data_IF_270693837363
#
_entry.id   IF_270693837363
#
_cell.length_a   1.000
_cell.length_b   1.000
_cell.length_c   1.000
_cell.angle_alpha   90.00
_cell.angle_beta   90.00
_cell.angle_gamma   90.00
#
_symmetry.space_group_name_H-M   'P 1'
#
loop_
_entity.id
_entity.type
_entity.pdbx_description
1 polymer ?
#
# COMPACT_ATOMS: atom_id res chain seq x y z
N UNK A 1 34.46 24.64 -6.59
CA UNK A 1 33.13 25.26 -6.82
C UNK A 1 32.49 24.33 -5.69
N UNK A 2 32.15 24.98 -4.29
CA UNK A 2 31.39 24.12 -3.72
C UNK A 2 29.89 24.46 -3.53
N UNK A 3 28.98 23.29 -3.95
CA UNK A 3 27.36 23.71 -3.77
C UNK A 3 27.15 23.75 -2.56
N UNK A 4 26.94 24.86 -1.93
CA UNK A 4 26.21 25.27 -0.74
C UNK A 4 24.84 24.88 -0.68
N UNK A 5 24.16 23.09 -0.16
CA UNK A 5 22.92 23.37 -0.04
C UNK A 5 22.59 24.47 1.50
N UNK A 6 22.36 25.36 1.90
CA UNK A 6 21.44 25.58 2.93
C UNK A 6 20.16 25.97 2.78
N UNK A 7 19.83 24.17 2.76
CA UNK A 7 18.08 24.71 3.89
C UNK A 7 18.50 23.85 4.68
N UNK A 8 18.38 24.78 5.48
CA UNK A 8 18.39 24.52 6.84
C UNK A 8 17.18 24.30 7.40
N UNK A 9 16.86 23.00 7.88
CA UNK A 9 15.63 22.57 8.11
C UNK A 9 14.79 23.23 9.69
N UNK A 10 14.95 24.65 9.53
CA UNK A 10 14.41 25.23 10.46
C UNK A 10 13.01 25.86 9.76
N UNK A 11 13.45 25.86 8.62
CA UNK A 11 12.01 26.42 7.27
C UNK A 11 11.07 25.83 7.18
N UNK A 12 11.10 24.17 7.64
CA UNK A 12 9.74 23.32 7.15
C UNK A 12 8.90 23.18 8.48
N UNK A 13 9.71 23.23 9.79
CA UNK A 13 8.86 23.30 11.48
C UNK A 13 8.19 23.94 11.50
N UNK A 14 8.18 24.98 10.74
CA UNK A 14 7.11 26.61 10.84
C UNK A 14 6.11 27.00 9.80
N UNK A 15 5.89 25.82 8.69
CA UNK A 15 4.57 26.02 7.91
C UNK A 15 3.71 25.99 8.64
N UNK A 16 2.45 26.84 8.71
CA UNK A 16 1.59 26.07 9.67
C UNK A 16 0.66 25.31 9.19
N UNK A 17 0.32 24.08 9.81
CA UNK A 17 -0.99 23.11 8.99
C UNK A 17 -2.14 23.50 9.51
N UNK A 18 -2.28 25.04 8.86
CA UNK A 18 -3.91 25.10 9.51
C UNK A 18 -4.80 24.45 9.52
N UNK A 19 -4.79 23.21 8.32
CA UNK A 19 -5.94 22.45 8.28
C UNK A 19 -6.07 21.28 9.76
N UNK A 20 -4.95 21.04 10.23
CA UNK A 20 -4.74 19.92 11.42
C UNK A 20 -5.11 20.91 13.19
N UNK A 21 -4.92 21.97 13.03
CA UNK A 21 -5.03 23.22 14.15
C UNK A 21 -5.30 23.87 13.47
N UNK A 22 -6.72 24.55 13.90
CA UNK A 22 -7.21 25.77 13.97
C UNK A 22 -6.61 26.65 15.19
N UNK A 23 -5.54 26.80 15.97
CA UNK A 23 -5.04 27.11 16.68
C UNK A 23 -3.48 27.14 17.46
N UNK A 24 -2.85 28.00 16.98
CA UNK A 24 -1.62 27.94 17.39
C UNK A 24 -1.44 27.15 19.35
N UNK A 25 -0.85 26.05 18.74
CA UNK A 25 -0.73 25.38 20.34
C UNK A 25 0.81 26.26 20.94
N UNK A 26 0.70 26.16 22.32
CA UNK A 26 2.00 26.35 22.82
C UNK A 26 2.87 25.23 22.84
N UNK A 27 3.96 25.37 22.71
CA UNK A 27 4.97 24.24 22.29
C UNK A 27 5.65 23.76 23.45
N UNK A 28 4.93 22.27 24.07
CA UNK A 28 5.43 21.91 25.24
C UNK A 28 6.82 22.30 25.15
N UNK A 29 7.17 22.37 26.31
CA UNK A 29 9.24 22.25 26.37
C UNK A 29 9.25 21.23 26.45
N UNK A 30 10.35 20.52 25.22
CA UNK A 30 10.48 18.96 25.55
C UNK A 30 11.91 19.37 26.22
N UNK A 31 12.24 18.47 27.04
CA UNK A 31 13.29 17.85 27.79
C UNK A 31 14.73 18.27 27.31
N UNK A 32 15.81 18.72 27.83
CA UNK A 32 17.34 19.40 27.33
C UNK A 32 17.91 17.66 27.06
N UNK A 33 17.61 17.45 25.64
CA UNK A 33 17.91 16.33 25.26
C UNK A 33 19.25 16.23 25.30
N UNK A 34 20.45 15.47 25.57
CA UNK A 34 21.61 15.34 24.50
C UNK A 34 22.01 14.87 23.62
N UNK A 35 21.73 15.65 22.38
CA UNK A 35 21.10 15.01 20.96
C UNK A 35 22.63 14.16 20.53
N UNK A 36 23.80 14.76 20.53
CA UNK A 36 25.35 13.76 20.40
C UNK A 36 25.46 12.54 21.12
N UNK A 37 25.31 12.21 22.40
CA UNK A 37 24.70 11.14 23.19
C UNK A 37 23.85 10.19 22.50
N UNK A 38 22.52 10.89 22.54
CA UNK A 38 21.38 9.87 21.60
C UNK A 38 21.79 9.38 20.54
N UNK A 39 22.31 10.41 19.61
CA UNK A 39 22.58 10.01 17.84
C UNK A 39 23.74 8.68 18.05
N UNK A 40 24.89 8.46 19.27
CA UNK A 40 25.72 8.19 19.19
C UNK A 40 25.16 6.67 19.99
N UNK A 41 24.27 6.46 20.43
CA UNK A 41 23.26 5.26 21.41
C UNK A 41 22.35 4.42 19.83
N UNK A 42 21.75 5.54 18.97
CA UNK A 42 21.40 4.92 18.18
C UNK A 42 22.23 4.30 17.19
N UNK A 43 23.29 4.51 17.11
CA UNK A 43 24.16 4.44 16.07
C UNK A 43 24.90 2.91 16.93
N UNK A 44 25.43 2.93 17.91
CA UNK A 44 25.53 1.57 18.86
C UNK A 44 24.48 0.53 18.68
N UNK A 45 23.38 0.72 18.37
CA UNK A 45 21.95 -0.18 19.11
C UNK A 45 22.25 -0.50 17.25
N UNK A 46 22.55 0.16 16.73
CA UNK A 46 21.72 0.01 14.97
C UNK A 46 23.15 -1.34 14.98
N UNK A 47 24.22 -1.23 15.11
CA UNK A 47 25.83 -1.98 14.83
C UNK A 47 24.96 -3.54 15.72
N UNK A 48 25.37 -3.44 17.02
CA UNK A 48 24.78 -4.51 17.45
C UNK A 48 23.33 -5.11 17.12
N UNK A 49 22.01 -4.45 16.39
CA UNK A 49 20.60 -5.01 16.03
C UNK A 49 21.28 -5.85 14.48
N UNK A 50 22.21 -5.35 13.86
CA UNK A 50 22.35 -5.96 12.54
C UNK A 50 23.69 -6.62 12.94
N UNK A 51 24.27 -6.81 14.06
CA UNK A 51 24.89 -8.65 14.07
C UNK A 51 24.19 -9.41 14.37
N UNK A 52 23.22 -9.30 15.20
CA UNK A 52 22.29 -10.13 15.94
C UNK A 52 21.19 -10.89 14.55
N UNK A 53 21.41 -10.12 13.49
CA UNK A 53 20.45 -11.08 12.60
C UNK A 53 21.06 -12.22 12.11
N UNK A 54 20.02 -13.27 12.09
CA UNK A 54 20.19 -14.50 11.93
C UNK A 54 19.07 -15.57 11.35
N UNK A 55 19.12 -16.74 11.62
CA UNK A 55 18.13 -17.36 11.11
C UNK A 55 16.76 -17.28 11.65
N UNK A 56 16.69 -17.24 12.90
CA UNK A 56 15.40 -16.60 13.87
C UNK A 56 14.38 -15.58 12.65
N UNK A 57 15.06 -14.47 12.55
CA UNK A 57 14.51 -13.59 11.42
C UNK A 57 13.43 -14.51 10.02
N UNK A 58 14.63 -15.30 9.39
CA UNK A 58 14.16 -15.94 8.60
C UNK A 58 12.75 -16.95 8.56
N UNK A 59 13.41 -17.91 9.78
CA UNK A 59 12.28 -18.75 10.47
C UNK A 59 11.07 -17.82 10.53
N UNK A 60 10.61 -16.57 11.39
CA UNK A 60 9.99 -15.84 11.65
C UNK A 60 9.22 -15.51 9.68
N UNK A 61 9.56 -14.97 9.31
CA UNK A 61 9.15 -14.41 7.78
C UNK A 61 8.33 -15.81 7.34
N UNK A 62 9.53 -16.67 7.01
CA UNK A 62 8.93 -18.28 6.73
C UNK A 62 7.46 -18.62 6.93
N UNK A 63 7.33 -18.56 8.40
CA UNK A 63 6.21 -18.87 9.41
C UNK A 63 5.06 -18.37 8.72
N UNK A 64 5.35 -16.40 8.96
CA UNK A 64 4.35 -15.38 8.53
C UNK A 64 3.71 -15.65 7.13
N UNK A 65 4.88 -16.44 5.82
CA UNK A 65 4.18 -16.61 4.75
C UNK A 65 3.75 -17.47 4.69
N UNK A 66 4.33 -18.91 5.54
CA UNK A 66 3.34 -20.46 5.46
C UNK A 66 1.89 -20.04 5.91
N UNK A 67 1.93 -19.06 7.24
CA UNK A 67 0.24 -18.75 7.89
C UNK A 67 -0.94 -18.40 6.88
N UNK A 68 -0.46 -17.29 5.68
CA UNK A 68 -1.18 -17.01 4.89
C UNK A 68 -1.48 -18.14 3.50
N UNK A 69 -0.27 -18.59 3.49
CA UNK A 69 -0.17 -19.25 2.15
C UNK A 69 -1.73 -20.96 2.70
N UNK A 70 -1.35 -20.93 4.15
CA UNK A 70 -2.33 -22.32 4.42
C UNK A 70 -3.45 -21.40 4.43
N UNK A 71 -4.07 -20.65 5.12
CA UNK A 71 -5.13 -19.92 4.80
C UNK A 71 -5.60 -19.70 3.40
N UNK A 72 -4.78 -19.22 2.34
CA UNK A 72 -5.17 -19.23 1.32
C UNK A 72 -5.95 -20.57 0.48
N UNK A 73 -5.02 -21.77 1.02
CA UNK A 73 -5.43 -23.11 0.26
C UNK A 73 -6.40 -23.18 0.90
N UNK A 74 -6.60 -23.03 2.72
CA UNK A 74 -8.18 -23.65 3.20
C UNK A 74 -9.18 -22.96 2.85
N UNK A 75 -9.24 -21.41 2.15
CA UNK A 75 -10.05 -21.14 1.65
C UNK A 75 -10.40 -21.59 0.66
N UNK A 76 -9.70 -21.51 -0.50
CA UNK A 76 -9.74 -22.31 -1.76
C UNK A 76 -10.93 -23.43 -1.76
N UNK A 77 -9.90 -24.21 -0.50
CA UNK A 77 -10.77 -25.74 -0.62
C UNK A 77 -12.07 -25.73 -0.14
N UNK A 78 -12.74 -24.36 0.86
CA UNK A 78 -13.86 -24.55 1.59
C UNK A 78 -15.04 -23.48 0.65
N UNK A 79 -14.22 -23.06 -0.76
CA UNK A 79 -14.74 -22.07 -1.50
C UNK A 79 -15.91 -22.89 -2.35
N UNK A 80 -15.84 -23.72 -2.83
CA UNK A 80 -17.10 -24.51 -2.95
C UNK A 80 -18.33 -24.41 -2.95
N UNK A 81 -18.21 -24.32 -1.31
CA UNK A 81 -19.42 -24.25 -0.53
C UNK A 81 -20.35 -22.70 -0.69
N UNK A 82 -21.28 -22.86 -1.46
CA UNK A 82 -22.17 -21.06 -0.72
C UNK A 82 -22.04 -20.41 -0.13
N UNK A 83 -21.68 -19.30 0.04
CA UNK A 83 -21.72 -18.43 1.23
C UNK A 83 -20.93 -19.02 2.07
N UNK A 84 -19.69 -19.58 2.20
CA UNK A 84 -18.96 -19.63 3.58
C UNK A 84 -17.98 -18.58 3.98
N UNK A 85 -19.13 -18.29 5.09
CA UNK A 85 -17.93 -17.44 5.63
C UNK A 85 -16.40 -17.40 6.37
N UNK A 86 -16.19 -18.73 6.82
CA UNK A 86 -15.04 -19.51 6.92
C UNK A 86 -13.84 -19.54 5.69
N UNK A 87 -14.95 -19.70 4.34
CA UNK A 87 -13.72 -19.14 2.94
C UNK A 87 -13.23 -17.80 2.75
N UNK A 88 -14.68 -16.98 3.38
CA UNK A 88 -13.94 -15.47 3.32
C UNK A 88 -13.06 -14.87 4.05
N UNK A 89 -13.30 -15.45 5.33
CA UNK A 89 -11.84 -14.95 6.11
C UNK A 89 -10.86 -15.76 6.10
N UNK A 90 -10.57 -17.05 5.78
CA UNK A 90 -9.38 -17.46 5.32
C UNK A 90 -8.92 -16.61 4.05
N UNK A 91 -9.66 -16.68 2.79
CA UNK A 91 -9.20 -16.15 2.08
C UNK A 91 -8.77 -14.29 1.82
N UNK A 92 -9.51 -13.76 3.09
CA UNK A 92 -9.42 -12.45 3.06
C UNK A 92 -7.93 -12.15 3.74
N UNK A 93 -7.74 -12.93 4.65
CA UNK A 93 -6.54 -13.21 5.35
C UNK A 93 -5.17 -13.45 4.64
N UNK A 94 -5.12 -14.60 4.04
CA UNK A 94 -4.42 -14.68 2.83
C UNK A 94 -4.14 -13.68 1.57
N UNK A 95 -4.51 -13.16 1.78
CA UNK A 95 -4.36 -11.35 0.87
C UNK A 95 -4.09 -10.66 1.89
N UNK A 96 -4.49 -10.34 2.99
CA UNK A 96 -4.32 -9.61 3.75
C UNK A 96 -2.70 -9.72 4.54
N UNK A 97 -2.30 -11.15 4.61
CA UNK A 97 -1.18 -11.46 5.52
C UNK A 97 -0.15 -11.02 4.31
N UNK A 98 -0.07 -12.13 3.08
CA UNK A 98 0.27 -11.53 1.63
C UNK A 98 1.29 -9.86 1.61
N UNK A 99 0.62 -9.12 1.76
CA UNK A 99 0.26 -7.70 2.00
C UNK A 99 1.71 -7.51 2.91
N UNK A 100 1.00 -7.20 4.00
CA UNK A 100 1.31 -6.73 5.18
C UNK A 100 2.63 -7.29 6.01
N UNK A 101 2.28 -8.87 5.62
CA UNK A 101 3.51 -9.64 6.84
C UNK A 101 4.78 -9.74 5.99
N UNK A 102 4.53 -9.74 4.52
CA UNK A 102 5.63 -10.04 3.87
C UNK A 102 6.05 -9.27 3.25
N UNK A 103 5.44 -9.02 2.07
CA UNK A 103 5.91 -7.99 0.74
C UNK A 103 5.70 -6.52 1.62
N UNK A 104 4.86 -6.14 2.40
CA UNK A 104 5.51 -5.13 2.84
C UNK A 104 7.15 -5.38 3.81
N UNK A 105 7.41 -5.99 4.45
CA UNK A 105 8.39 -5.98 5.38
C UNK A 105 9.72 -6.17 4.15
N UNK A 106 9.85 -7.20 2.84
CA UNK A 106 10.31 -7.54 2.05
C UNK A 106 10.66 -6.58 0.98
N UNK A 107 9.99 -5.97 0.87
CA UNK A 107 9.90 -4.58 -0.23
C UNK A 107 10.48 -3.59 0.47
N UNK A 108 10.27 -3.02 1.83
CA UNK A 108 11.05 -2.40 3.09
C UNK A 108 12.95 -2.34 2.77
N UNK A 109 13.02 -4.00 2.01
CA UNK A 109 14.32 -4.59 2.42
C UNK A 109 14.78 -4.81 3.47
N UNK A 110 13.56 -5.27 4.68
CA UNK A 110 14.33 -5.40 6.00
C UNK A 110 14.50 -6.90 6.27
N UNK A 111 14.65 -7.61 5.09
CA UNK A 111 14.99 -8.91 5.38
C UNK A 111 16.48 -9.00 3.81
N UNK A 112 17.34 -8.29 3.79
CA UNK A 112 17.85 -7.83 2.55
C UNK A 112 19.47 -8.24 3.35
N UNK A 113 19.67 -7.85 4.48
CA UNK A 113 21.03 -8.21 5.42
C UNK A 113 20.41 -9.58 6.27
N UNK A 114 19.30 -10.39 6.04
CA UNK A 114 19.69 -11.29 7.27
C UNK A 114 21.10 -12.34 6.22
N UNK A 115 21.50 -12.99 7.22
CA UNK A 115 22.15 -14.40 6.25
C UNK A 115 21.64 -15.05 5.54
N UNK A 116 21.83 -15.58 4.41
CA UNK A 116 21.34 -16.67 3.83
C UNK A 116 19.95 -16.37 2.81
N UNK A 117 19.50 -15.12 3.18
CA UNK A 117 18.02 -15.08 2.80
C UNK A 117 18.06 -15.34 1.31
N UNK A 118 16.87 -16.41 0.91
CA UNK A 118 16.79 -16.43 -0.13
C UNK A 118 16.43 -15.44 -0.96
N UNK A 119 16.84 -15.84 -2.79
CA UNK A 119 16.58 -14.73 -3.42
C UNK A 119 14.88 -14.25 -3.46
N UNK A 120 14.20 -15.37 -3.61
CA UNK A 120 12.75 -15.31 -3.26
C UNK A 120 12.33 -14.34 -2.40
N UNK A 121 12.63 -13.78 -1.58
CA UNK A 121 12.48 -13.26 -0.28
C UNK A 121 13.76 -11.75 0.32
N UNK A 122 14.44 -11.74 -1.11
CA UNK A 122 15.41 -10.54 -1.23
C UNK A 122 14.55 -9.17 -1.93
N UNK A 123 14.77 -8.24 -1.69
CA UNK A 123 14.19 -6.87 -2.50
C UNK A 123 14.54 -6.89 -3.24
N UNK A 124 15.22 -7.43 -4.02
CA UNK A 124 15.95 -7.25 -5.33
C UNK A 124 15.33 -8.11 -6.32
N UNK A 125 14.99 -9.59 -6.00
CA UNK A 125 13.86 -10.64 -6.74
C UNK A 125 12.59 -10.37 -6.40
N UNK A 126 11.93 -10.10 -5.29
CA UNK A 126 10.87 -10.23 -4.98
C UNK A 126 9.78 -9.14 -5.82
N UNK A 127 8.72 -10.31 -6.25
CA UNK A 127 7.61 -9.84 -6.99
C UNK A 127 8.02 -8.95 -8.24
N UNK A 128 9.35 -9.48 -8.59
CA UNK A 128 9.97 -9.18 -9.99
C UNK A 128 9.59 -9.89 -11.10
N UNK A 129 8.77 -9.31 -12.47
CA UNK A 129 8.60 -9.85 -13.56
C UNK A 129 7.92 -10.92 -13.32
N UNK A 130 7.21 -12.21 -13.94
CA UNK A 130 6.63 -12.96 -13.45
C UNK A 130 6.20 -13.32 -11.99
N UNK A 131 7.01 -13.28 -11.11
CA UNK A 131 7.51 -13.55 -9.90
C UNK A 131 6.14 -12.37 -8.97
N UNK A 132 5.87 -11.44 -10.00
CA UNK A 132 4.32 -10.84 -8.95
C UNK A 132 3.66 -12.00 -9.22
N UNK A 133 3.28 -12.70 -9.79
CA UNK A 133 2.20 -13.30 -9.60
C UNK A 133 1.92 -14.28 -8.82
N UNK A 134 3.04 -15.11 -8.36
CA UNK A 134 3.55 -15.95 -7.52
C UNK A 134 3.58 -15.10 -5.64
N UNK A 135 4.46 -14.18 -5.87
CA UNK A 135 4.84 -13.56 -4.29
C UNK A 135 3.86 -12.50 -4.10
N UNK A 136 3.51 -11.69 -4.90
CA UNK A 136 2.35 -10.41 -4.94
C UNK A 136 1.62 -10.53 -5.78
N UNK A 137 0.48 -11.15 -6.07
CA UNK A 137 -0.66 -11.03 -7.27
C UNK A 137 -1.67 -10.11 -6.21
N UNK A 138 -1.49 -8.68 -6.72
CA UNK A 138 -2.21 -7.88 -5.78
C UNK A 138 -2.57 -6.32 -6.88
N UNK A 139 -3.96 -5.56 -6.50
CA UNK A 139 -4.06 -4.63 -7.15
C UNK A 139 -3.11 -3.97 -7.69
N UNK A 140 -2.30 -4.02 -6.74
CA UNK A 140 -0.85 -2.52 -7.03
C UNK A 140 0.21 -3.58 -7.65
N UNK A 141 1.08 -2.57 -8.45
CA UNK A 141 1.86 -2.86 -8.88
C UNK A 141 3.05 -2.98 -8.13
N UNK A 142 4.31 -3.56 -7.82
CA UNK A 142 5.40 -3.97 -7.23
C UNK A 142 5.94 -2.56 -7.04
N UNK A 143 6.56 -1.97 -7.90
CA UNK A 143 7.70 -1.06 -8.19
C UNK A 143 6.47 0.22 -8.20
N UNK A 144 5.42 0.36 -7.89
CA UNK A 144 4.82 1.84 -8.12
C UNK A 144 4.45 1.79 -6.60
N UNK A 145 4.17 0.59 -5.84
CA UNK A 145 3.78 0.59 -4.66
C UNK A 145 5.34 0.83 -3.84
N UNK A 146 6.49 0.16 -4.11
CA UNK A 146 7.60 0.39 -3.03
C UNK A 146 8.68 2.21 -3.78
N UNK A 147 7.81 2.78 -4.91
CA UNK A 147 8.19 4.39 -5.39
C UNK A 147 7.29 5.31 -4.20
N UNK A 148 6.03 4.15 -4.23
CA UNK A 148 4.82 5.85 -3.12
C UNK A 148 5.09 5.12 -2.13
N UNK A 149 5.28 4.18 -1.30
CA UNK A 149 5.23 4.06 0.29
C UNK A 149 6.84 4.34 0.57
N UNK A 150 7.90 3.74 -0.16
CA UNK A 150 9.05 3.81 0.56
C UNK A 150 9.58 5.11 0.56
N UNK A 151 9.25 5.74 -0.64
CA UNK A 151 10.22 7.07 -1.06
C UNK A 151 9.22 8.82 -0.46
N UNK A 152 8.18 8.09 -0.87
CA UNK A 152 7.00 9.61 -0.60
C UNK A 152 6.17 9.20 0.80
N UNK A 153 5.58 8.58 0.84
CA UNK A 153 4.90 8.49 2.03
C UNK A 153 5.34 8.26 3.21
N UNK A 154 6.90 7.62 3.53
CA UNK A 154 7.42 7.08 4.40
C UNK A 154 8.15 8.63 4.53
N UNK A 155 8.43 9.52 4.27
CA UNK A 155 9.14 10.75 3.98
C UNK A 155 8.52 11.94 4.08
N UNK A 156 6.89 11.84 4.07
CA UNK A 156 5.95 12.92 4.04
C UNK A 156 4.95 12.41 5.07
N UNK A 157 4.91 11.04 6.22
CA UNK A 157 3.84 10.53 7.08
C UNK A 157 2.99 11.73 7.16
N UNK A 158 1.83 11.67 7.38
CA UNK A 158 0.68 12.60 8.29
C UNK A 158 1.10 14.09 7.67
N UNK A 159 1.76 14.40 6.48
CA UNK A 159 1.83 15.51 5.53
C UNK A 159 0.82 15.65 4.50
N UNK A 160 0.69 16.77 3.95
CA UNK A 160 0.06 17.15 2.40
C UNK A 160 0.39 16.01 1.30
N UNK A 161 2.14 16.24 1.52
CA UNK A 161 2.73 15.51 0.37
C UNK A 161 2.69 13.54 0.64
N UNK A 162 2.00 13.33 1.98
CA UNK A 162 1.95 12.09 1.68
C UNK A 162 0.81 11.32 0.69
N UNK A 163 0.90 10.38 0.43
CA UNK A 163 -0.49 9.81 -0.77
C UNK A 163 -1.29 9.10 0.18
N UNK A 164 -0.83 8.51 1.06
CA UNK A 164 -1.84 7.69 2.12
C UNK A 164 -2.21 8.47 2.93
N UNK A 165 -2.29 10.14 3.28
CA UNK A 165 -3.09 10.65 3.91
C UNK A 165 -4.78 10.82 3.39
N UNK A 166 -5.00 9.58 3.58
CA UNK A 166 -6.91 9.12 2.94
C UNK A 166 -7.85 10.61 3.68
N UNK A 167 -7.81 10.99 5.10
CA UNK A 167 -8.17 11.97 5.98
C UNK A 167 -8.64 13.27 4.93
N UNK A 168 -7.08 13.61 4.30
CA UNK A 168 -7.25 14.95 3.33
C UNK A 168 -7.75 14.42 1.80
N UNK A 169 -6.96 13.65 1.34
CA UNK A 169 -7.26 12.78 0.30
C UNK A 169 -9.35 12.86 -0.29
N UNK A 170 -9.41 11.91 0.96
CA UNK A 170 -11.17 11.88 0.64
C UNK A 170 -12.14 13.46 0.88
N UNK A 171 -11.69 14.20 -0.01
CA UNK A 171 -12.37 15.29 0.17
C UNK A 171 -13.93 15.51 -0.20
N UNK A 172 -14.21 14.78 -0.96
CA UNK A 172 -15.90 14.23 -0.67
C UNK A 172 -16.60 14.21 0.27
N UNK A 173 -16.43 13.26 1.17
CA UNK A 173 -16.28 13.01 3.09
C UNK A 173 -16.13 14.65 3.28
N UNK A 174 -15.64 15.21 3.46
CA UNK A 174 -15.36 16.72 3.73
C UNK A 174 -16.45 17.59 3.23
N UNK A 175 -17.35 17.50 2.44
CA UNK A 175 -18.21 18.17 2.15
C UNK A 175 -19.20 18.93 2.90
N UNK A 176 -19.66 19.66 3.33
CA UNK A 176 -20.37 20.58 4.36
C UNK A 176 -21.49 20.13 3.98
N UNK A 177 -22.09 20.10 3.13
CA UNK A 177 -23.52 20.07 2.80
C UNK A 177 -23.73 18.67 2.11
N UNK A 178 -22.33 17.81 2.13
CA UNK A 178 -23.10 16.49 1.93
C UNK A 178 -23.63 15.46 3.53
N UNK A 179 -25.15 15.43 3.30
CA UNK A 179 -26.28 14.47 4.31
C UNK A 179 -25.09 13.21 4.98
N UNK A 180 -25.42 13.22 6.23
CA UNK A 180 -24.58 12.15 7.12
C UNK A 180 -24.83 10.47 6.75
N UNK A 181 -25.91 10.66 5.90
CA UNK A 181 -26.17 8.76 5.58
C UNK A 181 -25.17 8.58 4.00
N UNK A 182 -25.47 9.69 3.21
CA UNK A 182 -24.38 9.49 1.79
C UNK A 182 -23.16 9.49 2.47
N UNK A 183 -22.53 9.98 3.78
CA UNK A 183 -21.07 10.26 3.97
C UNK A 183 -20.71 9.04 4.09
N UNK A 184 -21.36 8.51 5.66
CA UNK A 184 -21.45 6.84 5.77
C UNK A 184 -21.27 5.62 4.67
N UNK A 185 -21.95 5.93 3.40
CA UNK A 185 -22.31 5.28 3.05
C UNK A 185 -21.19 5.42 1.64
N UNK A 186 -20.48 6.46 1.02
CA UNK A 186 -19.30 6.81 0.38
C UNK A 186 -17.91 6.36 1.47
N UNK A 187 -17.80 6.06 2.87
CA UNK A 187 -17.01 5.69 3.39
C UNK A 187 -17.19 4.35 3.54
N UNK A 188 -18.16 3.61 3.77
CA UNK A 188 -18.01 2.16 3.73
C UNK A 188 -17.59 1.58 1.97
N UNK A 189 -18.08 2.32 1.00
CA UNK A 189 -18.06 2.10 -0.75
C UNK A 189 -16.43 2.32 -0.45
N UNK A 190 -15.82 3.14 0.26
CA UNK A 190 -14.79 3.72 0.27
C UNK A 190 -13.45 2.56 0.74
N UNK A 191 -13.76 2.50 2.02
CA UNK A 191 -13.56 0.92 3.02
C UNK A 191 -12.99 -0.37 2.12
N UNK A 192 -14.27 -0.58 1.11
CA UNK A 192 -14.94 -1.67 0.69
C UNK A 192 -13.82 -1.93 -0.55
N UNK A 193 -13.04 -1.34 -1.36
CA UNK A 193 -12.28 -0.88 -2.30
C UNK A 193 -11.28 0.06 -2.59
N UNK A 194 -10.84 -0.05 -1.47
CA UNK A 194 -9.74 1.32 -1.13
C UNK A 194 -8.55 0.91 -2.22
N UNK A 195 -7.98 -0.42 -1.96
CA UNK A 195 -6.80 -1.15 -2.74
C UNK A 195 -6.73 -0.72 -4.32
N UNK A 196 -8.38 -0.82 -4.89
CA UNK A 196 -8.91 -0.53 -6.01
C UNK A 196 -9.35 0.47 -6.31
N UNK A 197 -9.60 1.51 -5.46
CA UNK A 197 -10.16 2.72 -5.90
C UNK A 197 -9.54 3.63 -5.19
N UNK A 198 -8.45 3.73 -4.60
CA UNK A 198 -7.25 4.28 -3.85
C UNK A 198 -6.38 4.35 -4.25
N UNK A 199 -6.01 3.11 -3.77
CA UNK A 199 -4.43 2.77 -3.25
C UNK A 199 -3.67 2.68 -4.32
N UNK A 200 -3.77 1.18 -5.25
CA UNK A 200 -3.46 1.19 -6.41
C UNK A 200 -3.19 2.14 -7.42
N UNK A 201 -4.00 2.90 -7.72
CA UNK A 201 -4.04 4.54 -8.76
C UNK A 201 -3.44 4.93 -8.15
N UNK A 202 -3.34 5.52 -7.02
CA UNK A 202 -2.41 6.44 -6.26
C UNK A 202 -1.09 6.10 -6.40
N UNK A 203 -0.46 4.77 -6.37
CA UNK A 203 0.93 4.16 -6.11
C UNK A 203 1.40 4.28 -7.92
N UNK A 204 0.40 3.39 -8.15
CA UNK A 204 0.93 3.55 -10.40
C UNK A 204 0.94 5.44 -10.84
N UNK A 205 -0.30 5.98 -9.89
CA UNK A 205 0.34 7.82 -10.76
C UNK A 205 1.58 8.43 -10.22
N UNK A 206 1.53 8.17 -8.79
CA UNK A 206 3.13 8.18 -8.28
C UNK A 206 4.35 8.07 -9.03
N UNK A 207 4.39 6.55 -9.59
CA UNK A 207 5.21 6.01 -10.42
C UNK A 207 5.23 6.79 -11.88
N UNK A 208 4.14 7.00 -12.41
CA UNK A 208 4.10 8.03 -13.68
C UNK A 208 4.74 9.00 -13.94
N UNK A 209 4.01 10.13 -12.01
CA UNK A 209 5.00 11.37 -12.32
C UNK A 209 6.69 11.56 -11.98
N UNK A 210 6.90 10.05 -11.48
CA UNK A 210 8.39 10.08 -11.08
C UNK A 210 8.73 10.03 -12.63
N UNK A 211 8.52 9.32 -13.40
CA UNK A 211 9.23 8.74 -15.05
C UNK A 211 8.81 10.30 -15.73
N UNK A 212 8.08 11.13 -15.54
CA UNK A 212 7.64 11.83 -16.27
C UNK A 212 9.03 13.11 -15.74
N UNK A 213 9.15 13.19 -14.22
CA UNK A 213 10.13 14.19 -13.73
C UNK A 213 11.60 13.93 -14.29
N UNK A 214 11.68 12.64 -13.92
CA UNK A 214 13.18 12.00 -14.60
C UNK A 214 13.26 12.17 -15.87
N UNK A 215 12.13 12.41 -17.71
CA UNK A 215 12.33 12.56 -18.71
C UNK A 215 12.15 13.62 -18.93
N UNK A 216 12.02 14.93 -18.49
CA UNK A 216 11.97 16.39 -18.45
C UNK A 216 12.31 17.30 -17.06
N UNK A 217 13.30 16.59 -16.58
CA UNK A 217 13.84 17.86 -15.60
C UNK A 217 13.35 19.31 -15.48
N UNK A 218 13.67 19.92 -16.53
CA UNK A 218 13.03 20.94 -17.26
C UNK A 218 11.44 21.83 -16.64
N UNK A 219 10.75 20.42 -16.25
CA UNK A 219 9.65 21.04 -16.67
C UNK A 219 9.10 20.39 -14.86
N UNK A 220 9.95 19.78 -14.10
CA UNK A 220 9.16 19.54 -13.22
C UNK A 220 8.80 20.16 -12.32
N UNK A 221 9.13 21.88 -12.01
CA UNK A 221 7.85 22.32 -11.14
C UNK A 221 6.90 22.41 -11.69
N UNK A 222 6.22 22.48 -12.62
CA UNK A 222 4.76 22.46 -13.24
C UNK A 222 3.94 21.26 -13.36
N UNK A 223 5.09 20.08 -12.61
CA UNK A 223 4.30 19.16 -12.50
C UNK A 223 3.52 18.45 -11.17
N UNK A 224 1.99 18.43 -10.87
CA UNK A 224 1.56 17.94 -9.67
C UNK A 224 2.30 17.15 -9.01
N UNK A 225 2.62 17.37 -7.56
CA UNK A 225 2.93 16.17 -6.56
C UNK A 225 1.40 15.85 -5.83
N UNK A 226 1.94 15.28 -5.03
CA UNK A 226 0.82 14.03 -3.88
C UNK A 226 -0.18 15.22 -3.15
N UNK A 227 0.28 16.56 -3.05
CA UNK A 227 -0.67 17.32 -2.28
C UNK A 227 -1.45 18.46 -2.66
N UNK A 228 -0.94 18.34 -4.45
CA UNK A 228 -1.38 19.35 -5.31
C UNK A 228 -2.53 18.54 -6.49
N UNK A 229 -1.75 17.40 -6.60
CA UNK A 229 -2.86 16.71 -7.69
C UNK A 229 -4.42 16.88 -7.62
N UNK A 230 -5.22 16.71 -8.38
CA UNK A 230 -7.15 16.47 -8.20
C UNK A 230 -7.03 15.61 -8.44
N UNK A 231 -8.14 15.03 -7.36
CA UNK A 231 -9.11 13.73 -7.24
C UNK A 231 -10.33 13.94 -7.26
N UNK A 232 -10.88 13.56 -8.04
CA UNK A 232 -12.46 13.49 -8.16
C UNK A 232 -13.02 12.69 -6.94
N UNK A 233 -12.64 11.10 -6.87
CA UNK A 233 -13.08 10.39 -6.06
C UNK A 233 -12.02 9.92 -5.05
N UNK A 234 -10.86 9.02 -5.76
CA UNK A 234 -9.76 8.52 -4.99
C UNK A 234 -8.80 8.42 -6.11
N UNK A 235 -8.16 8.58 -7.11
CA UNK A 235 -6.99 8.94 -7.54
C UNK A 235 -6.75 10.20 -8.01
N UNK A 236 -5.18 10.27 -7.93
CA UNK A 236 -4.79 11.13 -8.50
C UNK A 236 -4.73 10.73 -9.79
N UNK A 237 -5.31 12.42 -10.77
CA UNK A 237 -5.69 12.19 -12.45
C UNK A 237 -6.26 11.05 -13.09
N UNK A 238 -7.70 10.47 -12.82
CA UNK A 238 -8.63 10.07 -14.16
C UNK A 238 -8.06 8.60 -14.24
N UNK A 239 -7.31 8.26 -13.64
CA UNK A 239 -6.89 6.83 -13.55
C UNK A 239 -8.16 5.45 -13.61
N UNK A 240 -9.07 6.09 -12.46
CA UNK A 240 -10.25 5.05 -12.99
C UNK A 240 -10.62 4.52 -14.07
N UNK A 241 -11.43 5.33 -15.16
CA UNK A 241 -11.30 5.08 -16.44
C UNK A 241 -10.54 4.92 -17.31
N UNK A 242 -10.61 3.71 -18.40
CA UNK A 242 -9.73 3.68 -18.88
C UNK A 242 -9.51 4.33 -20.44
N UNK A 243 -9.54 5.63 -20.24
CA UNK A 243 -9.79 6.86 -21.39
C UNK A 243 -8.81 7.66 -21.62
N UNK A 244 -7.43 7.58 -21.07
CA UNK A 244 -6.49 8.15 -21.22
C UNK A 244 -4.90 6.72 -21.45
N UNK A 245 -3.74 7.30 -21.86
CA UNK A 245 -2.79 6.31 -21.82
C UNK A 245 -1.93 5.62 -20.42
N UNK A 246 -2.29 6.76 -19.67
CA UNK A 246 -2.02 6.39 -17.95
C UNK A 246 -3.45 5.61 -17.61
N UNK A 247 -4.27 5.76 -17.72
CA UNK A 247 -4.90 5.06 -17.35
C UNK A 247 -4.97 3.80 -17.73
N UNK A 248 -4.98 3.56 -19.36
CA UNK A 248 -4.81 2.17 -20.22
C UNK A 248 -3.63 1.60 -19.36
N UNK A 249 -2.59 2.17 -18.55
CA UNK A 249 -1.62 1.65 -18.37
C UNK A 249 -1.62 1.15 -16.80
N UNK A 250 -2.70 1.76 -15.78
CA UNK A 250 -3.15 1.34 -15.11
C UNK A 250 -3.78 0.51 -14.67
N UNK A 251 -4.72 0.02 -15.96
CA UNK A 251 -5.90 -1.03 -16.11
C UNK A 251 -4.97 -2.00 -16.75
N UNK A 252 -3.71 -1.78 -17.25
CA UNK A 252 -3.09 -3.30 -18.11
C UNK A 252 -2.30 -3.79 -17.02
N UNK A 253 -1.58 -2.86 -16.15
CA UNK A 253 -0.51 -3.68 -15.06
C UNK A 253 -0.93 -3.45 -13.40
N UNK A 254 -2.10 -2.97 -13.33
CA UNK A 254 -2.59 -3.47 -12.12
C UNK A 254 -4.08 -3.76 -12.03
N UNK A 255 -5.46 -3.58 -12.76
CA UNK A 255 -6.43 -4.10 -12.51
C UNK A 255 -6.98 -5.34 -13.17
N UNK A 256 -6.11 -5.33 -14.62
CA UNK A 256 -6.46 -6.52 -15.37
C UNK A 256 -5.87 -8.13 -14.38
N UNK A 257 -4.61 -7.84 -14.16
CA UNK A 257 -4.29 -8.85 -13.95
C UNK A 257 -4.23 -9.51 -12.97
N UNK A 258 -4.89 -8.59 -12.16
CA UNK A 258 -5.21 -9.22 -10.49
C UNK A 258 -6.29 -9.52 -10.96
N UNK A 259 -7.54 -8.67 -11.17
CA UNK A 259 -9.01 -9.50 -11.53
C UNK A 259 -9.12 -10.80 -12.26
N UNK A 260 -8.10 -10.55 -13.61
CA UNK A 260 -7.90 -12.05 -14.06
C UNK A 260 -7.78 -13.03 -13.48
N UNK A 261 -6.61 -12.67 -12.91
CA UNK A 261 -6.19 -14.26 -11.73
C UNK A 261 -7.25 -14.40 -10.51
N UNK A 262 -7.43 -13.62 -9.90
CA UNK A 262 -8.33 -13.46 -8.37
C UNK A 262 -9.53 -13.91 -8.94
N UNK A 263 -10.49 -13.49 -10.18
CA UNK A 263 -11.49 -13.64 -10.24
C UNK A 263 -12.13 -14.22 -12.02
N UNK A 264 -11.21 -14.73 -12.36
CA UNK A 264 -10.91 -15.27 -14.07
C UNK A 264 -10.50 -16.98 -13.73
N UNK A 265 -9.37 -16.87 -13.63
CA UNK A 265 -8.46 -18.01 -13.37
C UNK A 265 -8.79 -18.97 -12.67
N UNK A 266 -8.73 -18.40 -11.14
CA UNK A 266 -8.42 -19.33 -10.03
C UNK A 266 -10.16 -19.64 -9.88
N UNK A 267 -11.13 -19.28 -10.12
CA UNK A 267 -12.49 -19.66 -10.20
C UNK A 267 -12.88 -20.74 -11.37
N UNK A 268 -12.25 -20.38 -12.68
CA UNK A 268 -11.73 -21.06 -13.20
C UNK A 268 -11.43 -22.67 -13.38
N UNK A 269 -10.63 -22.95 -12.35
CA UNK A 269 -10.27 -24.25 -12.47
C UNK A 269 -11.09 -25.12 -11.59
N UNK A 270 -12.04 -24.73 -11.11
CA UNK A 270 -13.43 -25.33 -10.78
C UNK A 270 -14.44 -25.66 -11.89
N UNK A 271 -14.89 -25.08 -12.34
CA UNK A 271 -15.74 -25.55 -14.35
C UNK A 271 -16.02 -26.73 -14.15
N UNK A 272 -14.69 -27.78 -13.67
CA UNK A 272 -14.43 -29.09 -13.82
C UNK A 272 -15.66 -29.77 -13.00
N UNK A 273 -15.88 -29.08 -11.82
CA UNK A 273 -16.65 -29.82 -11.06
C UNK A 273 -18.09 -29.13 -10.90
N UNK A 274 -18.41 -28.21 -12.04
CA UNK A 274 -19.80 -27.41 -12.18
C UNK A 274 -20.22 -26.21 -12.28
N UNK A 275 -21.04 -25.75 -13.08
CA UNK A 275 -21.17 -23.82 -12.90
C UNK A 275 -21.49 -23.45 -11.80
N UNK A 276 -22.40 -24.13 -10.89
CA UNK A 276 -22.41 -24.06 -10.06
C UNK A 276 -21.30 -23.70 -8.66
N UNK A 277 -20.55 -24.76 -9.06
CA UNK A 277 -19.05 -24.94 -8.27
C UNK A 277 -18.54 -23.37 -8.26
N UNK A 278 -18.41 -23.73 -9.51
CA UNK A 278 -17.49 -22.13 -10.24
C UNK A 278 -17.81 -20.64 -9.83
N UNK A 279 -19.27 -20.76 -9.84
CA UNK A 279 -20.02 -19.41 -8.96
C UNK A 279 -20.26 -19.45 -7.61
N UNK A 280 -19.84 -20.36 -6.78
CA UNK A 280 -19.74 -20.52 -5.19
C UNK A 280 -18.13 -20.03 -5.20
N UNK A 281 -17.12 -20.42 -5.96
CA UNK A 281 -16.09 -19.99 -5.79
C UNK A 281 -15.79 -18.58 -6.24
N UNK A 282 -16.30 -17.98 -7.27
CA UNK A 282 -16.43 -16.42 -7.74
C UNK A 282 -16.51 -15.74 -6.61
N UNK A 283 -18.28 -15.93 -5.93
CA UNK A 283 -18.52 -15.26 -5.19
C UNK A 283 -18.07 -15.52 -3.93
N UNK A 284 -17.65 -16.08 -3.53
CA UNK A 284 -16.80 -16.28 -2.09
C UNK A 284 -15.43 -15.88 -2.60
N UNK A 285 -14.71 -15.62 -3.93
CA UNK A 285 -13.96 -14.62 -3.67
C UNK A 285 -13.79 -13.05 -4.02
N UNK A 286 -14.96 -12.76 -4.21
CA UNK A 286 -15.57 -11.49 -4.29
C UNK A 286 -15.70 -11.03 -3.16
N UNK A 287 -16.50 -12.12 -2.12
CA UNK A 287 -16.78 -11.31 -0.58
C UNK A 287 -15.84 -11.06 0.21
N UNK A 288 -14.38 -12.06 -0.11
CA UNK A 288 -13.18 -12.32 0.64
C UNK A 288 -12.43 -10.98 0.16
N UNK A 289 -12.39 -10.45 -0.91
CA UNK A 289 -12.35 -9.06 -1.25
C UNK A 289 -12.92 -7.87 -0.55
N UNK A 290 -13.58 -7.72 -0.25
CA UNK A 290 -14.25 -6.67 0.45
C UNK A 290 -13.86 -7.10 1.59
N UNK A 291 -13.88 -8.39 2.52
CA UNK A 291 -13.29 -8.16 3.44
C UNK A 291 -12.09 -8.09 3.70
N UNK A 292 -11.37 -8.04 2.61
CA UNK A 292 -9.65 -8.09 2.81
C UNK A 292 -9.22 -6.81 2.89
N UNK A 293 -10.37 -5.51 2.02
CA UNK A 293 -10.46 -4.35 1.44
C UNK A 293 -10.42 -3.63 3.12
N UNK A 294 -12.08 -4.09 3.91
CA UNK A 294 -12.02 -3.66 4.85
C UNK A 294 -10.97 -3.77 6.23
N UNK A 295 -10.67 -5.03 6.21
CA UNK A 295 -9.45 -5.21 7.19
C UNK A 295 -8.38 -4.38 6.56
N UNK A 296 -7.81 -4.15 5.74
CA UNK A 296 -6.77 -3.51 5.36
C UNK A 296 -7.52 -2.01 5.34
N UNK A 297 -7.99 -1.26 5.08
CA UNK A 297 -8.56 -0.45 5.76
C UNK A 297 -8.52 0.07 6.80
N UNK A 298 -9.25 -0.44 7.94
CA UNK A 298 -9.17 -0.47 9.45
C UNK A 298 -8.14 -0.35 9.85
N UNK A 299 -6.97 -1.09 9.55
CA UNK A 299 -5.13 -1.46 10.23
C UNK A 299 -4.63 -0.21 9.54
N UNK A 300 -4.64 0.43 8.47
CA UNK A 300 -3.31 1.15 7.83
C UNK A 300 -3.98 2.45 7.60
N UNK A 301 -5.52 2.55 7.62
CA UNK A 301 -5.90 4.16 6.81
C UNK A 301 -5.85 5.06 8.26
N UNK A 302 -6.03 4.78 9.72
CA UNK A 302 -6.28 5.31 10.47
C UNK A 302 -5.04 6.11 11.24
N UNK A 303 -3.83 6.31 10.27
CA UNK A 303 -2.33 6.92 9.91
C UNK A 303 -2.10 8.52 10.40
#
# INVERSE_FOLDING_TARGET
MKIAASHSGADMVTRPQAWRHERATVATPLPLIDRSAFAADIAALRVELIQDLGAADLAHLERMERWGRICGLLGYALAWIPFNPLSWLLLAMANVARWTMVTHHVMHRGYDRVPEVPARLSSQHYARGWRRFLDWPDWMHPAAWAHEHNQLHHFHTGEIEDPDLVEHNAWLLRLKLLPRPLRWLLACLLMATWKLSYYAPNTLWALQQQRLRSAAPAQRAGLPSAGTVWRLLYPGERLLLPISRRALEFWARCVLPYALLRFGLIPALFLPFGVEVWMAVLINSLIAEVIANVHAFVIIVPN
#
